data_IF_254958576921
#
_entry.id   IF_254958576921
#
_cell.length_a   1.000
_cell.length_b   1.000
_cell.length_c   1.000
_cell.angle_alpha   90.00
_cell.angle_beta   90.00
_cell.angle_gamma   90.00
#
_symmetry.space_group_name_H-M   'P 1'
#
loop_
_entity.id
_entity.type
_entity.pdbx_description
1 polymer ?
#
# COMPACT_ATOMS: atom_id res chain seq x y z
N UNK A 1 14.38 -72.07 -126.31
CA UNK A 1 14.70 -71.06 -125.74
C UNK A 1 14.24 -70.75 -124.43
N UNK A 2 13.38 -71.10 -124.57
CA UNK A 2 11.68 -70.88 -123.05
C UNK A 2 12.55 -71.36 -121.40
N UNK A 3 12.99 -72.95 -121.62
CA UNK A 3 13.49 -72.62 -120.48
C UNK A 3 14.44 -72.32 -119.43
N UNK A 4 15.41 -71.87 -120.36
CA UNK A 4 16.72 -71.46 -119.92
C UNK A 4 15.87 -70.25 -119.28
N UNK A 5 15.31 -69.49 -119.73
CA UNK A 5 14.67 -67.84 -119.31
C UNK A 5 13.38 -68.47 -117.81
N UNK A 6 12.99 -69.42 -117.77
CA UNK A 6 11.65 -70.13 -116.44
C UNK A 6 12.94 -70.23 -115.07
N UNK A 7 14.34 -71.00 -115.76
CA UNK A 7 14.89 -71.17 -114.47
C UNK A 7 16.16 -70.03 -113.95
N UNK A 8 16.26 -68.81 -114.92
CA UNK A 8 16.49 -67.71 -114.56
C UNK A 8 15.85 -67.05 -113.15
N UNK A 9 14.40 -67.25 -113.98
CA UNK A 9 13.44 -66.76 -112.89
C UNK A 9 13.39 -67.11 -111.79
N UNK A 10 12.67 -68.20 -111.99
CA UNK A 10 13.45 -68.96 -110.57
C UNK A 10 14.99 -69.12 -109.30
N UNK A 11 15.70 -68.76 -109.87
CA UNK A 11 16.99 -68.71 -109.64
C UNK A 11 16.72 -67.09 -109.12
N UNK A 12 16.30 -65.97 -109.45
CA UNK A 12 16.69 -64.50 -109.78
C UNK A 12 14.98 -64.52 -108.34
N UNK A 13 14.18 -65.46 -108.31
CA UNK A 13 13.18 -65.06 -107.32
C UNK A 13 13.12 -65.60 -106.24
N UNK A 14 13.84 -67.16 -105.83
CA UNK A 14 14.79 -66.98 -104.95
C UNK A 14 15.75 -66.42 -103.96
N UNK A 15 17.35 -65.26 -105.01
CA UNK A 15 17.77 -64.47 -104.97
C UNK A 15 17.02 -63.48 -104.54
N UNK A 16 15.96 -63.05 -104.69
CA UNK A 16 15.35 -62.04 -104.34
C UNK A 16 14.36 -62.49 -103.04
N UNK A 17 13.74 -63.00 -102.86
CA UNK A 17 13.16 -63.49 -101.52
C UNK A 17 14.39 -63.90 -100.41
N UNK A 18 15.31 -64.22 -100.77
CA UNK A 18 16.67 -64.28 -99.90
C UNK A 18 17.23 -62.99 -99.73
N UNK A 19 16.99 -61.96 -100.60
CA UNK A 19 17.52 -60.93 -100.40
C UNK A 19 16.77 -59.93 -99.41
N UNK A 20 14.93 -60.08 -100.21
CA UNK A 20 14.51 -59.56 -99.01
C UNK A 20 13.63 -60.27 -98.04
N UNK A 21 14.35 -61.33 -97.04
CA UNK A 21 14.28 -62.01 -96.26
C UNK A 21 15.56 -61.23 -94.97
N UNK A 22 16.83 -61.42 -95.75
CA UNK A 22 18.05 -60.45 -95.25
C UNK A 22 17.69 -59.09 -94.91
N UNK A 23 17.44 -58.73 -96.24
CA UNK A 23 16.72 -57.06 -95.94
C UNK A 23 15.76 -56.83 -95.03
N UNK A 24 14.93 -57.63 -94.89
CA UNK A 24 13.88 -57.98 -93.21
C UNK A 24 14.25 -57.72 -92.25
N UNK A 25 15.46 -59.07 -91.93
CA UNK A 25 16.08 -59.31 -90.90
C UNK A 25 16.70 -58.37 -90.24
N UNK A 26 17.55 -57.76 -91.08
CA UNK A 26 18.67 -56.74 -90.98
C UNK A 26 17.55 -54.97 -90.39
N UNK A 27 16.13 -54.87 -91.08
CA UNK A 27 15.56 -53.70 -91.24
C UNK A 27 14.68 -53.71 -89.83
N UNK A 28 14.48 -55.08 -89.05
CA UNK A 28 13.50 -55.58 -87.95
C UNK A 28 14.72 -55.92 -86.83
N UNK A 29 15.88 -56.10 -87.13
CA UNK A 29 17.46 -55.82 -86.44
C UNK A 29 17.60 -54.27 -85.82
N UNK A 30 17.71 -53.72 -86.85
CA UNK A 30 17.43 -51.77 -86.90
C UNK A 30 16.40 -51.36 -86.19
N UNK A 31 15.45 -52.16 -85.95
CA UNK A 31 13.97 -51.34 -85.34
C UNK A 31 13.91 -51.69 -84.02
N UNK A 32 14.20 -53.16 -83.54
CA UNK A 32 14.72 -53.57 -82.22
C UNK A 32 15.76 -52.98 -81.53
N UNK A 33 16.91 -52.58 -82.35
CA UNK A 33 17.84 -51.73 -81.88
C UNK A 33 17.82 -50.60 -81.31
N UNK A 34 16.71 -49.92 -82.32
CA UNK A 34 15.82 -48.55 -82.19
C UNK A 34 14.95 -48.60 -80.76
N UNK A 35 14.24 -49.10 -80.93
CA UNK A 35 12.94 -49.51 -79.80
C UNK A 35 13.75 -49.43 -78.34
N UNK A 36 15.25 -50.62 -78.65
CA UNK A 36 15.89 -51.30 -77.50
C UNK A 36 16.32 -49.86 -76.87
N UNK A 37 17.38 -48.84 -77.80
CA UNK A 37 18.00 -47.42 -77.25
C UNK A 37 16.74 -46.62 -76.97
N UNK A 38 15.93 -46.75 -77.44
CA UNK A 38 14.46 -45.34 -77.23
C UNK A 38 13.81 -46.08 -75.72
N UNK A 39 14.14 -47.75 -75.49
CA UNK A 39 13.49 -47.98 -73.96
C UNK A 39 14.51 -47.71 -73.24
N UNK A 40 15.98 -47.64 -73.42
CA UNK A 40 16.66 -47.59 -72.31
C UNK A 40 17.05 -46.38 -72.19
N UNK A 41 16.72 -45.25 -73.53
CA UNK A 41 16.67 -43.74 -72.83
C UNK A 41 15.24 -43.40 -71.98
N UNK A 42 14.67 -44.14 -72.28
CA UNK A 42 13.50 -44.27 -71.05
C UNK A 42 13.42 -44.27 -69.83
N UNK A 43 14.03 -45.60 -69.69
CA UNK A 43 14.48 -45.78 -68.42
C UNK A 43 15.41 -45.21 -67.74
N UNK A 44 16.19 -44.46 -68.29
CA UNK A 44 16.93 -43.81 -67.92
C UNK A 44 16.69 -42.67 -67.62
N UNK A 45 15.50 -41.94 -68.44
CA UNK A 45 15.18 -40.66 -67.85
C UNK A 45 14.39 -40.87 -66.40
N UNK A 46 13.25 -41.79 -66.41
CA UNK A 46 12.75 -42.54 -65.06
C UNK A 46 13.21 -42.63 -64.28
N UNK A 47 14.85 -43.16 -64.06
CA UNK A 47 15.45 -43.28 -62.98
C UNK A 47 15.68 -41.97 -62.48
N UNK A 48 16.24 -40.88 -63.73
CA UNK A 48 16.61 -39.65 -63.20
C UNK A 48 15.58 -38.95 -62.56
N UNK A 49 14.32 -38.69 -63.36
CA UNK A 49 12.88 -38.02 -62.44
C UNK A 49 12.79 -39.03 -61.21
N UNK A 50 12.94 -40.22 -61.37
CA UNK A 50 12.89 -40.72 -59.77
C UNK A 50 13.41 -40.32 -58.57
N UNK A 51 14.77 -40.63 -59.27
CA UNK A 51 16.17 -39.77 -58.11
C UNK A 51 15.69 -38.64 -57.92
N UNK A 52 15.36 -36.95 -58.35
CA UNK A 52 15.18 -36.04 -58.41
C UNK A 52 13.75 -36.12 -57.73
N UNK A 53 12.29 -36.61 -57.63
CA UNK A 53 11.76 -36.94 -56.90
C UNK A 53 11.93 -37.47 -55.21
N UNK A 54 12.75 -38.53 -55.28
CA UNK A 54 13.25 -38.58 -53.71
C UNK A 54 13.86 -37.75 -53.14
N UNK A 55 14.71 -36.76 -53.54
CA UNK A 55 15.45 -35.62 -53.28
C UNK A 55 14.52 -34.57 -52.75
N UNK A 56 13.63 -34.36 -53.43
CA UNK A 56 12.28 -33.47 -53.18
C UNK A 56 11.99 -33.68 -52.35
N UNK A 57 10.91 -35.28 -51.85
CA UNK A 57 10.90 -35.96 -50.68
C UNK A 57 11.27 -35.35 -49.37
N UNK A 58 12.78 -35.73 -49.59
CA UNK A 58 13.68 -35.56 -48.38
C UNK A 58 13.90 -34.31 -47.89
N UNK A 59 14.00 -33.14 -49.15
CA UNK A 59 13.56 -31.47 -48.77
C UNK A 59 12.68 -31.16 -48.14
N UNK A 60 11.02 -32.09 -48.66
CA UNK A 60 9.87 -31.62 -48.05
C UNK A 60 9.77 -32.44 -46.74
N UNK A 61 10.26 -33.38 -46.44
CA UNK A 61 10.13 -33.68 -45.35
C UNK A 61 11.41 -33.62 -44.36
N UNK A 62 12.48 -32.61 -44.48
CA UNK A 62 13.51 -31.31 -43.69
C UNK A 62 12.81 -30.76 -43.58
N UNK A 63 11.76 -30.07 -44.23
CA UNK A 63 10.72 -28.26 -43.81
C UNK A 63 10.27 -29.38 -43.35
N UNK A 64 9.00 -30.05 -43.60
CA UNK A 64 7.87 -30.64 -42.49
C UNK A 64 8.65 -30.59 -40.98
N UNK A 65 9.61 -31.40 -40.41
CA UNK A 65 10.60 -31.43 -39.61
C UNK A 65 10.53 -29.95 -38.58
N UNK A 66 11.20 -29.22 -39.39
CA UNK A 66 11.92 -27.81 -39.16
C UNK A 66 10.53 -26.73 -38.83
N UNK A 67 9.58 -27.13 -39.64
CA UNK A 67 8.10 -26.39 -38.94
C UNK A 67 7.09 -27.14 -38.21
N UNK A 68 7.77 -28.28 -38.23
CA UNK A 68 6.86 -29.06 -36.58
C UNK A 68 7.49 -28.71 -35.43
N UNK A 69 8.86 -28.60 -35.43
CA UNK A 69 10.24 -27.99 -34.05
C UNK A 69 9.51 -26.25 -34.07
N UNK A 70 9.85 -25.87 -35.41
CA UNK A 70 9.13 -24.22 -35.14
C UNK A 70 7.74 -23.98 -34.24
N UNK A 71 6.99 -25.15 -34.69
CA UNK A 71 5.77 -24.85 -33.92
C UNK A 71 5.79 -25.31 -32.63
N UNK A 72 6.34 -26.30 -31.95
CA UNK A 72 6.43 -26.62 -30.98
C UNK A 72 7.37 -25.41 -29.80
N UNK A 73 8.02 -24.74 -30.54
CA UNK A 73 8.52 -23.81 -30.06
C UNK A 73 7.96 -23.04 -29.68
N UNK A 74 7.15 -21.88 -30.79
CA UNK A 74 6.36 -20.74 -30.60
C UNK A 74 5.11 -21.86 -29.68
N UNK A 75 4.42 -22.77 -29.54
CA UNK A 75 3.49 -23.09 -28.28
C UNK A 75 4.20 -23.20 -27.19
N UNK A 76 5.59 -23.55 -26.60
CA UNK A 76 6.36 -23.32 -25.63
C UNK A 76 6.26 -22.01 -25.08
N UNK A 77 6.60 -21.03 -26.15
CA UNK A 77 7.14 -19.32 -25.89
C UNK A 77 5.17 -18.52 -25.47
N UNK A 78 4.33 -19.22 -26.54
CA UNK A 78 2.98 -18.48 -25.85
C UNK A 78 2.57 -19.00 -24.66
N UNK A 79 2.74 -20.40 -24.25
CA UNK A 79 2.09 -20.88 -22.39
C UNK A 79 3.26 -20.04 -21.58
N UNK A 80 4.60 -19.97 -22.16
CA UNK A 80 5.60 -18.65 -21.43
C UNK A 80 4.94 -17.23 -20.74
N UNK A 81 4.72 -16.91 -22.03
CA UNK A 81 4.05 -15.57 -22.32
C UNK A 81 2.62 -15.69 -21.48
N UNK A 82 1.58 -16.55 -22.03
CA UNK A 82 1.07 -16.97 -20.97
C UNK A 82 0.23 -16.46 -19.65
N UNK A 83 1.80 -17.83 -18.78
CA UNK A 83 1.74 -17.99 -17.29
C UNK A 83 2.43 -16.18 -17.18
N UNK A 84 3.69 -15.06 -17.97
CA UNK A 84 3.79 -14.45 -17.14
C UNK A 84 3.12 -13.33 -17.21
N UNK A 85 2.06 -13.32 -18.16
CA UNK A 85 0.77 -12.45 -18.20
C UNK A 85 -0.59 -12.34 -17.02
N UNK A 86 -0.45 -13.73 -16.78
CA UNK A 86 -0.97 -14.35 -15.51
C UNK A 86 -0.49 -13.59 -13.94
N UNK A 87 0.63 -14.00 -13.81
CA UNK A 87 1.58 -13.26 -12.62
C UNK A 87 1.31 -12.33 -12.79
N UNK A 88 1.79 -11.19 -13.68
CA UNK A 88 1.46 -9.80 -14.21
C UNK A 88 0.28 -8.95 -13.36
N UNK A 89 -0.42 -9.36 -13.95
CA UNK A 89 -1.91 -9.45 -13.49
C UNK A 89 -2.18 -9.77 -12.26
N UNK A 90 -1.89 -10.63 -11.82
CA UNK A 90 -1.82 -11.29 -9.70
C UNK A 90 -1.10 -10.01 -9.63
N UNK A 91 -0.11 -9.64 -9.88
CA UNK A 91 0.44 -8.46 -8.82
C UNK A 91 0.60 -7.08 -9.12
N UNK A 92 -0.23 -6.94 -10.37
CA UNK A 92 -1.35 -5.40 -10.41
C UNK A 92 -1.87 -5.42 -9.56
N UNK A 93 -3.37 -6.64 -9.25
CA UNK A 93 -4.01 -6.90 -8.85
C UNK A 93 -3.70 -6.75 -7.11
N UNK A 94 -2.68 -7.13 -6.70
CA UNK A 94 -2.49 -7.23 -5.19
C UNK A 94 -1.94 -5.48 -5.15
N UNK A 95 -1.42 -5.13 -6.22
CA UNK A 95 -0.77 -3.76 -5.74
C UNK A 95 -1.65 -2.58 -5.58
N UNK A 96 -2.54 -3.14 -6.30
CA UNK A 96 -4.27 -1.99 -6.45
C UNK A 96 -4.91 -2.17 -4.94
N UNK A 97 -5.33 -3.25 -4.41
CA UNK A 97 -5.58 -3.67 -3.51
C UNK A 97 -4.38 -3.31 -2.44
N UNK A 98 -3.51 -3.18 -2.68
CA UNK A 98 -2.53 -2.09 -1.26
C UNK A 98 -2.40 -1.05 -1.36
N UNK A 99 -2.73 -0.34 -2.58
CA UNK A 99 -2.88 1.11 -3.10
C UNK A 99 -4.51 1.39 -2.27
N UNK A 100 -5.29 0.58 -2.06
CA UNK A 100 -6.71 1.17 -1.32
C UNK A 100 -6.46 0.76 -0.07
N UNK A 101 -5.74 0.01 0.16
CA UNK A 101 -5.67 -0.07 1.87
C UNK A 101 -4.81 1.14 2.64
N UNK A 102 -3.99 1.35 1.76
CA UNK A 102 -2.99 2.75 1.71
C UNK A 102 -3.84 4.20 1.48
N UNK A 103 -4.60 3.93 0.95
CA UNK A 103 -5.86 5.69 0.95
C UNK A 103 -6.69 5.25 2.37
N UNK A 104 -7.40 4.06 2.56
CA UNK A 104 -8.21 3.96 3.86
C UNK A 104 -7.00 4.63 5.03
N UNK A 105 -5.43 4.04 5.07
CA UNK A 105 -4.92 4.00 6.31
C UNK A 105 -4.96 5.97 6.14
N UNK A 106 -4.06 6.65 5.16
CA UNK A 106 -3.98 7.71 5.16
C UNK A 106 -5.47 8.94 5.73
N UNK A 107 -6.38 8.68 5.35
CA UNK A 107 -7.57 8.34 5.34
C UNK A 107 -8.34 8.61 7.21
N UNK A 108 -8.34 7.53 7.57
CA UNK A 108 -7.94 7.61 9.34
C UNK A 108 -7.13 8.09 10.30
N UNK A 109 -5.72 8.43 9.62
CA UNK A 109 -4.83 8.78 10.02
C UNK A 109 -4.96 10.77 10.13
N UNK A 110 -5.89 11.20 8.89
CA UNK A 110 -5.93 12.88 8.97
C UNK A 110 -7.14 12.35 9.93
N UNK A 111 -7.68 11.87 10.11
CA UNK A 111 -9.15 12.07 11.16
C UNK A 111 -8.96 12.10 12.13
N UNK A 112 -7.14 11.26 12.70
CA UNK A 112 -6.88 11.32 13.93
C UNK A 112 -6.01 12.40 14.36
N UNK A 113 -4.94 12.54 13.64
CA UNK A 113 -4.59 14.24 13.62
C UNK A 113 -5.81 15.63 14.04
N UNK A 114 -6.76 15.52 13.20
CA UNK A 114 -7.96 16.71 13.80
C UNK A 114 -8.26 16.17 14.73
N UNK A 115 -8.65 14.50 15.35
CA UNK A 115 -8.70 15.02 16.95
C UNK A 115 -7.78 15.22 17.64
N UNK A 116 -6.39 14.77 17.63
CA UNK A 116 -5.51 15.44 18.33
C UNK A 116 -5.26 16.69 18.41
N UNK A 117 -6.10 17.55 17.54
CA UNK A 117 -5.08 19.04 17.39
C UNK A 117 -6.86 19.40 18.21
N UNK A 118 -7.93 19.01 18.34
CA UNK A 118 -9.29 19.55 19.00
C UNK A 118 -8.57 19.23 21.02
N UNK A 119 -8.33 18.08 20.74
CA UNK A 119 -7.65 17.90 22.13
C UNK A 119 -6.56 18.99 22.60
N UNK A 120 -6.10 19.26 22.04
CA UNK A 120 -4.70 20.34 21.72
C UNK A 120 -5.16 21.60 21.79
N UNK A 121 -6.14 22.10 21.83
CA UNK A 121 -6.90 23.24 22.13
C UNK A 121 -7.92 22.86 23.23
N UNK A 122 -8.83 21.96 23.79
CA UNK A 122 -9.07 21.55 24.90
C UNK A 122 -8.00 21.87 25.62
N UNK A 123 -6.58 21.48 25.79
CA UNK A 123 -5.81 22.11 27.03
C UNK A 123 -5.21 23.21 27.05
N UNK A 124 -5.41 23.58 25.97
CA UNK A 124 -5.30 25.37 25.60
C UNK A 124 -5.54 26.20 27.16
N UNK A 125 -7.38 25.69 27.14
CA UNK A 125 -8.40 26.64 27.39
C UNK A 125 -8.21 25.75 28.67
N UNK A 126 -7.85 25.06 29.42
CA UNK A 126 -7.39 23.96 30.56
C UNK A 126 -6.66 25.14 31.11
N UNK A 127 -5.51 25.27 30.36
CA UNK A 127 -4.30 25.89 30.57
C UNK A 127 -4.79 27.79 31.22
N UNK A 128 -5.45 28.35 30.42
CA UNK A 128 -5.87 29.58 30.88
C UNK A 128 -6.75 29.31 32.46
N UNK A 129 -7.57 28.50 31.70
CA UNK A 129 -8.61 28.30 33.18
C UNK A 129 -7.80 27.80 34.63
N UNK A 130 -6.56 27.42 34.63
CA UNK A 130 -5.79 27.11 35.38
C UNK A 130 -4.90 28.41 36.07
N UNK A 131 -4.52 29.38 35.11
CA UNK A 131 -4.11 30.31 35.33
C UNK A 131 -5.25 31.48 36.34
N UNK A 132 -6.25 31.41 35.84
CA UNK A 132 -7.08 32.11 35.80
C UNK A 132 -7.48 31.97 38.29
N UNK A 133 -7.61 30.36 38.24
CA UNK A 133 -8.00 29.69 39.30
C UNK A 133 -6.79 30.12 40.12
N UNK A 134 -5.33 30.04 39.88
CA UNK A 134 -4.56 30.53 40.45
C UNK A 134 -4.94 31.40 41.15
N UNK A 135 -4.70 32.73 39.70
CA UNK A 135 -5.25 34.16 40.53
C UNK A 135 -6.12 34.54 41.44
N UNK A 136 -7.42 33.99 41.19
CA UNK A 136 -8.57 33.86 42.37
C UNK A 136 -7.61 33.06 43.69
N UNK A 137 -7.35 31.86 43.73
CA UNK A 137 -6.90 31.35 44.51
C UNK A 137 -5.90 32.67 45.78
N UNK A 138 -5.26 33.55 44.77
CA UNK A 138 -4.20 34.22 45.45
C UNK A 138 -5.17 35.45 45.90
N UNK A 139 -6.16 35.94 45.30
CA UNK A 139 -7.02 36.99 46.11
C UNK A 139 -7.78 36.34 47.39
N UNK A 140 -8.45 35.48 47.15
CA UNK A 140 -9.16 34.62 48.09
C UNK A 140 -7.87 34.74 49.78
N UNK A 141 -6.53 34.63 49.41
CA UNK A 141 -5.48 34.84 50.50
C UNK A 141 -5.58 36.09 50.68
N UNK A 142 -5.55 37.38 49.93
CA UNK A 142 -5.14 38.26 50.32
C UNK A 142 -6.67 38.49 51.04
N UNK A 143 -7.91 38.53 50.57
CA UNK A 143 -9.22 38.46 51.33
C UNK A 143 -8.84 38.27 52.62
N UNK A 144 -8.67 36.74 53.31
CA UNK A 144 -8.70 36.05 54.33
C UNK A 144 -7.75 36.45 55.02
N UNK A 145 -6.47 37.13 54.59
CA UNK A 145 -5.45 38.27 55.68
C UNK A 145 -6.06 39.38 56.20
N UNK A 146 -7.16 39.89 55.35
CA UNK A 146 -7.57 41.40 55.51
C UNK A 146 -8.54 40.67 56.64
N UNK A 147 -9.75 39.88 56.93
CA UNK A 147 -10.44 39.10 57.51
C UNK A 147 -10.06 39.03 58.68
N UNK A 148 -8.36 38.12 58.37
CA UNK A 148 -7.75 37.38 59.96
C UNK A 148 -7.39 39.20 60.64
N UNK A 149 -6.88 40.27 59.79
CA UNK A 149 -6.83 42.08 59.98
C UNK A 149 -7.68 42.26 60.64
N UNK A 150 -9.01 42.34 60.76
CA UNK A 150 -10.51 43.04 61.24
C UNK A 150 -10.72 42.18 62.31
N UNK A 151 -10.15 40.64 62.37
CA UNK A 151 -10.81 39.90 63.23
C UNK A 151 -9.96 40.32 64.87
N UNK A 152 -8.67 40.50 64.41
CA UNK A 152 -7.90 40.72 65.48
C UNK A 152 -8.11 42.20 65.89
N UNK A 153 -8.46 43.03 65.27
CA UNK A 153 -8.47 44.62 65.49
C UNK A 153 -9.91 44.15 66.68
N UNK A 154 -10.66 43.53 66.32
CA UNK A 154 -12.22 43.53 67.08
C UNK A 154 -12.15 42.74 68.19
N UNK A 155 -11.44 42.21 68.29
CA UNK A 155 -10.88 41.29 69.86
C UNK A 155 -9.95 42.71 70.45
N UNK A 156 -9.44 43.55 69.93
CA UNK A 156 -8.60 44.80 70.50
C UNK A 156 -10.05 45.64 71.04
N UNK A 157 -10.51 45.99 70.57
CA UNK A 157 -11.56 46.89 70.61
C UNK A 157 -12.76 46.48 71.55
N UNK A 158 -13.01 44.59 71.61
CA UNK A 158 -13.68 44.22 72.97
C UNK A 158 -13.01 43.98 73.78
N UNK A 159 -12.03 43.49 73.98
CA UNK A 159 -11.11 43.84 75.39
C UNK A 159 -11.29 45.32 75.62
N UNK A 160 -10.71 46.52 74.86
CA UNK A 160 -10.92 47.48 75.43
C UNK A 160 -12.07 48.04 76.16
N UNK A 161 -13.93 47.68 75.33
CA UNK A 161 -15.20 47.89 76.08
C UNK A 161 -15.26 47.02 77.29
N UNK A 162 -14.83 45.93 77.63
CA UNK A 162 -14.75 45.23 78.56
C UNK A 162 -14.24 45.54 79.89
N UNK A 163 -12.91 46.28 79.29
CA UNK A 163 -11.93 47.28 80.33
C UNK A 163 -12.85 48.34 81.07
N UNK A 164 -13.28 49.28 80.00
CA UNK A 164 -14.12 50.15 80.59
C UNK A 164 -15.42 50.17 80.99
N UNK A 165 -16.08 49.34 80.58
CA UNK A 165 -16.90 48.61 81.28
C UNK A 165 -17.31 48.29 82.65
N UNK A 166 -15.95 47.49 82.87
CA UNK A 166 -15.59 47.40 84.16
C UNK A 166 -15.08 48.82 85.14
N UNK A 167 -14.28 49.43 84.49
CA UNK A 167 -14.50 50.78 85.24
C UNK A 167 -15.20 51.58 85.19
N UNK A 168 -16.74 51.55 84.50
CA UNK A 168 -17.77 52.13 84.66
C UNK A 168 -18.75 51.15 86.03
N UNK A 169 -18.20 50.38 86.61
CA UNK A 169 -18.64 49.73 87.48
C UNK A 169 -20.33 49.25 87.72
N UNK A 170 -20.92 49.08 88.36
CA UNK A 170 -22.89 48.82 88.52
C UNK A 170 -23.39 49.37 87.17
N UNK A 171 -22.78 50.55 87.32
CA UNK A 171 -23.48 51.46 85.40
C UNK A 171 -23.11 50.34 83.95
N UNK A 172 -21.67 49.86 83.99
CA UNK A 172 -21.20 49.18 83.00
C UNK A 172 -21.58 47.80 82.52
N UNK A 173 -22.28 47.13 83.96
CA UNK A 173 -22.56 45.76 83.41
C UNK A 173 -22.89 45.19 82.02
N UNK A 174 -23.96 45.71 81.55
CA UNK A 174 -24.49 45.52 80.53
C UNK A 174 -23.44 45.54 79.30
N UNK A 175 -22.85 46.72 79.10
CA UNK A 175 -21.81 46.68 78.63
C UNK A 175 -20.82 45.54 78.64
N UNK A 176 -20.53 45.48 79.56
CA UNK A 176 -19.86 43.76 80.17
C UNK A 176 -19.75 42.67 79.60
N UNK A 177 -21.19 42.46 79.41
CA UNK A 177 -21.67 41.07 78.88
C UNK A 177 -21.71 41.33 77.25
N UNK A 178 -21.88 42.51 76.42
CA UNK A 178 -21.86 42.74 75.13
C UNK A 178 -20.45 42.51 74.80
N UNK A 179 -19.28 43.03 75.22
CA UNK A 179 -18.14 43.19 75.40
C UNK A 179 -17.37 41.71 74.90
N UNK A 180 -17.81 40.88 76.22
CA UNK A 180 -17.51 39.21 76.03
C UNK A 180 -18.22 38.89 75.18
N UNK A 181 -19.65 38.75 74.75
CA UNK A 181 -19.89 37.89 73.77
C UNK A 181 -19.02 38.63 72.49
N UNK A 182 -18.87 39.94 71.78
CA UNK A 182 -18.19 40.47 71.08
C UNK A 182 -17.12 39.20 71.06
N UNK A 183 -16.00 39.36 72.08
CA UNK A 183 -14.77 38.66 72.09
C UNK A 183 -14.83 37.32 71.40
N UNK A 184 -16.07 36.44 72.05
CA UNK A 184 -16.05 35.27 71.66
C UNK A 184 -16.75 35.09 70.45
N UNK A 185 -17.46 35.87 69.66
CA UNK A 185 -17.64 35.77 68.48
C UNK A 185 -16.20 36.15 67.79
N UNK A 186 -15.60 37.16 67.83
CA UNK A 186 -13.99 37.27 67.25
C UNK A 186 -12.84 36.49 67.37
N UNK A 187 -12.93 35.42 68.39
CA UNK A 187 -12.23 34.43 68.65
C UNK A 187 -12.74 33.32 67.81
N UNK A 188 -14.05 33.10 67.69
CA UNK A 188 -14.38 32.22 66.59
C UNK A 188 -13.90 32.26 65.61
N UNK A 189 -14.65 33.54 64.71
CA UNK A 189 -13.95 33.99 63.89
C UNK A 189 -12.57 33.85 63.46
N UNK A 190 -12.17 34.21 64.35
CA UNK A 190 -10.27 33.78 63.94
C UNK A 190 -9.82 32.37 63.91
N UNK A 191 -10.47 31.42 64.21
CA UNK A 191 -10.47 30.23 64.39
C UNK A 191 -10.87 29.67 62.64
N UNK A 192 -11.78 29.96 62.36
CA UNK A 192 -12.57 30.21 60.86
C UNK A 192 -11.97 30.25 59.91
N UNK A 193 -11.02 31.81 60.37
CA UNK A 193 -10.09 32.39 59.35
C UNK A 193 -9.17 31.72 58.90
N UNK A 194 -8.62 30.79 60.08
CA UNK A 194 -7.12 30.13 60.04
C UNK A 194 -7.83 28.48 59.63
N UNK A 195 -9.04 28.27 59.59
CA UNK A 195 -9.73 26.86 58.83
C UNK A 195 -9.36 27.25 56.94
N UNK A 196 -9.90 28.41 57.28
CA UNK A 196 -10.24 28.88 55.79
C UNK A 196 -8.40 29.21 55.05
N UNK A 197 -7.86 29.45 55.79
CA UNK A 197 -6.35 29.60 55.92
C UNK A 197 -5.63 28.24 54.88
N UNK A 198 -5.98 27.38 55.63
CA UNK A 198 -5.52 26.14 55.82
C UNK A 198 -6.28 25.18 54.81
N UNK A 199 -7.43 25.51 54.05
CA UNK A 199 -8.26 25.16 53.00
C UNK A 199 -7.75 25.40 51.84
N UNK A 200 -7.44 26.83 51.83
CA UNK A 200 -6.68 27.57 50.84
C UNK A 200 -5.09 27.04 50.16
N UNK A 201 -4.81 26.67 51.77
CA UNK A 201 -3.01 26.12 50.77
C UNK A 201 -3.16 24.68 50.54
N UNK A 202 -4.36 24.11 50.91
CA UNK A 202 -4.65 22.90 50.16
C UNK A 202 -5.07 22.85 48.75
N UNK A 203 -5.92 24.29 48.27
CA UNK A 203 -6.09 24.66 47.14
C UNK A 203 -5.01 24.54 46.21
N UNK A 204 -4.03 25.92 47.02
CA UNK A 204 -2.77 25.75 45.85
C UNK A 204 -2.07 24.49 45.52
N UNK A 205 -1.74 23.83 46.33
CA UNK A 205 -1.45 22.57 46.20
C UNK A 205 -1.99 21.32 44.77
N UNK A 206 -3.31 21.11 44.92
CA UNK A 206 -4.09 20.98 43.97
C UNK A 206 -3.77 21.54 42.75
N UNK A 207 -4.44 22.79 42.80
CA UNK A 207 -4.26 24.04 41.78
C UNK A 207 -2.46 23.44 40.96
N UNK A 208 -1.49 23.75 41.79
CA UNK A 208 -0.10 23.68 41.23
C UNK A 208 -0.16 21.97 40.54
N UNK A 209 -0.48 20.77 40.78
CA UNK A 209 -0.51 19.79 40.69
C UNK A 209 -1.27 19.65 39.32
N UNK A 210 -2.58 19.79 39.44
CA UNK A 210 -3.42 19.85 38.15
C UNK A 210 -2.97 20.40 37.21
N UNK A 211 -2.33 21.94 37.43
CA UNK A 211 -1.99 22.29 36.19
C UNK A 211 -0.61 21.81 35.49
N UNK A 212 0.99 21.40 36.29
CA UNK A 212 1.63 20.49 35.84
C UNK A 212 1.04 19.22 35.24
N UNK A 213 -0.01 18.62 35.19
CA UNK A 213 -0.62 17.49 34.69
C UNK A 213 -1.16 18.46 33.24
N UNK A 214 -1.99 19.10 33.28
CA UNK A 214 -2.48 19.72 31.88
C UNK A 214 -0.86 20.18 31.27
N UNK A 215 0.04 20.67 31.53
CA UNK A 215 1.24 20.89 31.24
C UNK A 215 1.99 19.84 29.79
N UNK A 216 1.84 18.99 31.26
CA UNK A 216 2.65 17.51 30.74
C UNK A 216 1.62 16.73 29.49
N UNK A 217 0.39 17.06 29.96
CA UNK A 217 -0.55 16.49 28.60
C UNK A 217 -0.13 16.79 27.48
N UNK A 218 -0.43 18.26 27.36
CA UNK A 218 -0.18 19.21 26.39
C UNK A 218 0.70 18.92 25.34
N UNK A 219 2.13 18.96 26.40
CA UNK A 219 3.07 18.36 25.69
C UNK A 219 3.29 17.20 24.34
N UNK A 220 2.46 16.32 25.62
CA UNK A 220 2.21 15.35 24.88
C UNK A 220 1.65 14.70 23.83
N UNK A 221 0.41 15.57 23.80
CA UNK A 221 -0.44 15.94 22.19
C UNK A 221 0.10 16.33 21.42
N UNK A 222 0.90 17.31 21.92
CA UNK A 222 2.01 18.04 20.85
C UNK A 222 2.87 17.13 19.59
N UNK A 223 3.46 16.36 20.60
CA UNK A 223 3.90 15.62 20.41
C UNK A 223 3.62 14.47 19.75
N UNK A 224 2.41 13.66 19.69
CA UNK A 224 1.33 12.76 18.95
C UNK A 224 1.37 13.74 17.80
N UNK A 225 0.68 14.66 17.72
CA UNK A 225 0.20 15.37 16.61
C UNK A 225 1.66 15.10 15.67
N UNK A 226 2.82 15.78 16.05
CA UNK A 226 3.92 15.87 15.10
C UNK A 226 3.94 14.55 14.83
N UNK A 227 4.05 13.42 15.43
CA UNK A 227 4.05 11.86 14.83
C UNK A 227 3.03 12.18 13.84
N UNK A 228 1.84 12.08 14.21
CA UNK A 228 0.99 11.56 13.07
C UNK A 228 0.53 12.38 11.98
N UNK A 229 0.92 13.44 11.83
CA UNK A 229 1.46 14.53 10.67
C UNK A 229 2.76 13.79 9.83
N UNK A 230 3.76 13.53 10.81
CA UNK A 230 5.18 12.78 9.96
C UNK A 230 4.90 11.47 9.25
N UNK A 231 3.96 10.58 9.89
CA UNK A 231 3.47 9.47 9.75
C UNK A 231 2.84 9.65 8.16
N UNK A 232 1.87 10.98 8.36
CA UNK A 232 0.90 11.39 7.27
C UNK A 232 1.38 11.48 5.89
N UNK A 233 3.00 12.28 6.03
CA UNK A 233 3.83 12.93 5.02
C UNK A 233 4.10 11.54 4.50
N UNK A 234 5.20 10.94 5.10
CA UNK A 234 4.98 9.10 4.54
C UNK A 234 4.69 8.78 3.89
N UNK A 235 3.14 8.10 4.31
CA UNK A 235 2.28 7.76 3.45
C UNK A 235 1.79 8.54 1.90
N UNK A 236 1.98 9.99 2.08
CA UNK A 236 1.43 10.80 0.67
C UNK A 236 2.71 10.42 -0.21
N UNK A 237 4.10 10.68 0.39
CA UNK A 237 5.31 10.39 -0.53
C UNK A 237 5.46 8.68 -0.85
N UNK A 238 4.97 7.38 -0.27
CA UNK A 238 4.85 6.58 -0.92
C UNK A 238 3.25 6.11 -2.50
N UNK A 239 2.49 7.08 -2.25
CA UNK A 239 1.28 7.43 -3.35
C UNK A 239 1.72 7.63 -4.19
N UNK A 240 2.70 9.12 -4.56
CA UNK A 240 3.06 9.78 -5.30
C UNK A 240 4.26 8.98 -6.14
#
# INVERSE_FOLDING_TARGET
MIQQYLLGALAGGVVTALVALAAHRLASARAMRRLRSEAERQVHTLTQAGDAQSELIGLHEQQTQALEASIAQLRTELTQQSASADEVRAELKAALEGKDQLAHKATQLAAEAARLKGLAGTFERWHEQMISLMTQNQDMHAKNRELSSIVRHVVIVSLNASIEAARAGTAGRGFAVVASEVRALAARSEELSKSYRDSLHRNDLTTTATFQDIQAGGKMITASLSSVESLANQFQSTLH
#
